data_IF_562017802071
#
_entry.id   IF_562017802071
#
_cell.length_a   1.000
_cell.length_b   1.000
_cell.length_c   1.000
_cell.angle_alpha   90.00
_cell.angle_beta   90.00
_cell.angle_gamma   90.00
#
_symmetry.space_group_name_H-M   'P 1'
#
loop_
_entity.id
_entity.type
_entity.pdbx_description
1 polymer ?
#
# COMPACT_ATOMS: atom_id res chain seq x y z
N UNK A 1 3.34 5.93 -14.82
CA UNK A 1 3.37 6.65 -13.52
C UNK A 1 2.25 5.16 -13.08
N UNK A 2 2.56 4.85 -11.66
CA UNK A 2 2.00 3.94 -11.05
C UNK A 2 0.90 4.81 -10.91
N UNK A 3 -0.48 4.07 -11.27
CA UNK A 3 -1.98 4.51 -11.20
C UNK A 3 -2.33 4.24 -9.61
N UNK A 4 -2.54 5.45 -8.96
CA UNK A 4 -2.47 5.25 -7.47
C UNK A 4 -3.87 4.96 -6.96
N UNK A 5 -5.19 5.42 -8.06
CA UNK A 5 -6.40 5.48 -7.85
C UNK A 5 -6.95 3.40 -8.07
N UNK A 6 -5.71 3.02 -8.96
CA UNK A 6 -6.27 1.47 -8.96
C UNK A 6 -5.61 1.19 -7.98
N UNK A 7 -4.18 1.63 -7.08
CA UNK A 7 -4.03 0.83 -5.73
C UNK A 7 -4.61 1.19 -4.42
N UNK A 8 -5.27 2.36 -4.39
CA UNK A 8 -6.69 2.77 -3.57
C UNK A 8 -7.64 1.66 -3.88
N UNK A 9 -8.11 1.59 -4.74
CA UNK A 9 -9.57 0.57 -5.49
C UNK A 9 -9.15 -0.98 -4.98
N UNK A 10 -7.96 -1.17 -5.56
CA UNK A 10 -7.54 -2.65 -5.14
C UNK A 10 -7.02 -2.36 -3.38
N UNK A 11 -6.82 -2.04 -2.65
CA UNK A 11 -6.37 -1.55 -1.03
C UNK A 11 -8.00 -2.13 -0.59
N UNK A 12 -8.93 -1.18 -0.75
CA UNK A 12 -10.46 -0.79 -0.62
C UNK A 12 -10.84 -2.60 -0.51
N UNK A 13 -10.81 -2.67 -1.59
CA UNK A 13 -11.30 -4.43 -2.13
C UNK A 13 -10.93 -5.26 -1.24
N UNK A 14 -9.32 -5.56 -1.30
CA UNK A 14 -8.95 -6.41 -0.22
C UNK A 14 -9.66 -6.19 1.13
N UNK A 15 -9.90 -4.66 2.08
CA UNK A 15 -9.86 -4.68 3.05
C UNK A 15 -11.89 -5.05 3.07
N UNK A 16 -12.42 -4.78 2.48
CA UNK A 16 -13.71 -5.40 2.18
C UNK A 16 -14.62 -6.57 2.28
N UNK A 17 -13.62 -6.82 1.29
CA UNK A 17 -14.01 -8.46 1.45
C UNK A 17 -13.41 -9.40 2.69
N UNK A 18 -12.37 -8.81 3.59
CA UNK A 18 -11.88 -10.03 4.52
C UNK A 18 -13.02 -10.07 5.82
N UNK A 19 -12.93 -11.50 6.13
CA UNK A 19 -14.25 -12.08 6.75
C UNK A 19 -13.50 -12.58 8.15
N UNK A 20 -12.43 -12.24 8.28
CA UNK A 20 -11.41 -13.28 9.71
C UNK A 20 -10.29 -12.24 9.95
N UNK A 21 -9.55 -12.60 11.38
CA UNK A 21 -8.95 -11.53 11.92
C UNK A 21 -7.37 -11.91 11.56
N UNK A 22 -7.48 -13.44 11.24
CA UNK A 22 -5.84 -13.62 10.56
C UNK A 22 -5.20 -13.30 9.21
N UNK A 23 -6.52 -13.34 7.87
CA UNK A 23 -7.15 -12.63 6.97
C UNK A 23 -6.16 -11.12 6.81
N UNK A 24 -7.29 -10.15 7.76
CA UNK A 24 -7.32 -9.04 7.89
C UNK A 24 -5.59 -8.80 8.64
N UNK A 25 -4.98 -9.26 9.42
CA UNK A 25 -3.88 -8.72 9.96
C UNK A 25 -2.42 -9.50 9.11
N UNK A 26 -2.37 -10.23 7.59
CA UNK A 26 -2.18 -10.38 6.97
C UNK A 26 -2.14 -9.05 5.66
N UNK A 27 -3.46 -8.93 5.74
CA UNK A 27 -3.48 -7.86 4.49
C UNK A 27 -2.60 -6.47 4.93
N UNK A 28 -3.10 -6.43 6.62
CA UNK A 28 -2.48 -4.98 7.10
C UNK A 28 -0.93 -5.46 6.87
N UNK A 29 -0.37 -6.58 6.81
CA UNK A 29 1.31 -6.61 6.56
C UNK A 29 1.31 -6.73 5.31
N UNK A 30 0.77 -6.52 4.57
CA UNK A 30 1.17 -6.49 2.70
C UNK A 30 0.66 -4.99 2.34
N UNK A 31 -0.36 -4.27 3.18
CA UNK A 31 -0.40 -2.64 3.12
C UNK A 31 0.57 -1.56 3.49
N UNK A 32 1.12 -1.95 5.05
CA UNK A 32 1.35 -1.07 5.83
C UNK A 32 3.12 -2.13 6.51
N UNK A 33 3.31 -3.40 6.11
CA UNK A 33 4.63 -3.72 6.42
C UNK A 33 5.54 -2.92 6.13
N UNK A 34 7.02 -3.76 6.25
CA UNK A 34 8.35 -2.97 6.21
C UNK A 34 8.41 -3.12 4.84
N UNK A 35 7.73 -4.15 3.52
CA UNK A 35 7.96 -4.07 2.60
C UNK A 35 6.42 -4.05 1.98
N UNK A 36 6.40 -3.51 2.29
CA UNK A 36 4.23 -3.30 1.96
C UNK A 36 4.22 -2.04 1.04
N UNK A 37 3.45 -2.30 0.23
CA UNK A 37 2.77 -1.33 -1.33
C UNK A 37 3.20 0.17 -0.73
N UNK A 38 2.15 0.59 0.71
CA UNK A 38 2.36 1.93 1.10
C UNK A 38 4.04 2.28 1.10
N UNK A 39 4.51 1.32 1.93
CA UNK A 39 6.17 1.59 2.54
C UNK A 39 7.05 1.65 1.17
N UNK A 40 6.70 0.71 0.34
CA UNK A 40 7.76 1.18 -0.98
C UNK A 40 7.55 2.42 -1.84
N UNK A 41 6.10 3.16 -1.88
CA UNK A 41 5.48 4.19 -2.71
C UNK A 41 6.25 5.33 -1.61
N UNK A 42 6.42 5.19 -0.34
CA UNK A 42 7.32 6.48 0.32
C UNK A 42 8.45 6.18 0.09
N UNK A 43 9.57 5.20 0.08
CA UNK A 43 10.65 5.15 -0.58
C UNK A 43 11.33 5.56 -2.00
N UNK A 44 9.94 5.27 -2.85
CA UNK A 44 10.52 6.14 -4.31
C UNK A 44 10.18 7.16 -4.18
N UNK A 45 8.93 7.97 -3.10
CA UNK A 45 9.30 9.10 -3.37
C UNK A 45 10.25 9.79 -2.58
N UNK A 46 10.63 8.62 -1.13
CA UNK A 46 11.69 9.30 -0.76
C UNK A 46 13.17 9.48 -1.59
N UNK A 47 13.39 8.40 -2.92
CA UNK A 47 14.26 8.29 -3.55
C UNK A 47 14.35 9.75 -4.60
N UNK A 48 13.32 10.38 -5.01
CA UNK A 48 13.27 11.50 -5.72
C UNK A 48 13.97 12.74 -5.30
N UNK A 49 14.00 13.69 -6.46
CA UNK A 49 15.49 14.89 -6.12
C UNK A 49 14.06 15.90 -5.00
N UNK A 50 14.49 16.26 -4.23
CA UNK A 50 14.40 17.73 -3.73
C UNK A 50 13.38 18.60 -4.04
N UNK A 51 13.63 18.55 -5.24
CA UNK A 51 12.46 19.61 -6.08
C UNK A 51 11.37 18.66 -7.21
N UNK A 52 11.65 17.50 -6.90
CA UNK A 52 10.25 16.79 -7.32
C UNK A 52 10.05 15.76 -5.69
N UNK A 53 10.16 15.92 -4.77
CA UNK A 53 9.18 15.36 -3.78
C UNK A 53 8.24 16.66 -3.25
#
# INVERSE_FOLDING_TARGET
MENFDQIESDILNKIKNVSDQNSLDSIKTEIFGKKGIITELFKKIGSLDQSQR
#
